data_IF_754126888343
#
_entry.id   IF_754126888343
#
_cell.length_a   1.000
_cell.length_b   1.000
_cell.length_c   1.000
_cell.angle_alpha   90.00
_cell.angle_beta   90.00
_cell.angle_gamma   90.00
#
_symmetry.space_group_name_H-M   'P 1'
#
loop_
_entity.id
_entity.type
_entity.pdbx_description
1 polymer ?
#
# COMPACT_ATOMS: atom_id res chain seq x y z
N UNK A 1 25.29 -8.53 22.32
CA UNK A 1 23.88 -8.22 22.12
C UNK A 1 23.59 -8.13 20.35
N UNK A 2 22.85 -8.80 19.66
CA UNK A 2 22.10 -8.56 18.18
C UNK A 2 22.17 -7.46 18.16
N UNK A 3 22.76 -6.53 16.91
CA UNK A 3 22.08 -5.35 16.84
C UNK A 3 21.37 -5.23 15.98
N UNK A 4 20.39 -5.06 15.20
CA UNK A 4 19.36 -5.23 14.39
C UNK A 4 20.18 -4.23 13.13
N UNK A 5 20.05 -4.71 11.86
CA UNK A 5 20.55 -4.01 10.71
C UNK A 5 20.07 -2.75 10.36
N UNK A 6 20.88 -2.27 9.71
CA UNK A 6 20.86 -1.04 9.48
C UNK A 6 19.96 -0.80 7.98
N UNK A 7 18.95 -0.22 7.94
CA UNK A 7 17.82 -0.03 6.55
C UNK A 7 17.76 -1.47 5.92
N UNK A 8 17.56 -2.08 6.77
CA UNK A 8 17.33 -3.62 5.78
C UNK A 8 16.31 -4.33 6.80
N UNK A 9 16.22 -5.35 5.60
CA UNK A 9 14.79 -6.59 6.63
C UNK A 9 15.83 -7.00 7.81
N UNK A 10 14.81 -7.09 8.88
CA UNK A 10 14.93 -7.98 10.28
C UNK A 10 14.57 -9.51 9.85
N UNK A 11 13.46 -9.17 9.25
CA UNK A 11 12.47 -10.74 8.76
C UNK A 11 11.75 -10.24 7.57
N UNK A 12 11.41 -10.89 6.57
CA UNK A 12 10.31 -10.78 5.31
C UNK A 12 9.20 -9.83 6.01
N UNK A 13 8.44 -10.05 7.19
CA UNK A 13 7.95 -9.57 7.99
C UNK A 13 8.00 -8.05 8.65
N UNK A 14 9.16 -7.86 8.45
CA UNK A 14 9.67 -6.30 9.47
C UNK A 14 10.99 -6.03 8.79
N UNK A 15 10.96 -4.55 8.78
CA UNK A 15 11.81 -4.06 8.14
C UNK A 15 12.70 -2.75 9.42
N UNK A 16 14.07 -2.85 9.62
CA UNK A 16 14.66 -1.74 10.31
C UNK A 16 15.07 -0.79 9.90
N UNK A 17 14.91 0.51 10.45
CA UNK A 17 15.29 1.87 9.69
C UNK A 17 16.37 2.49 11.27
N UNK A 18 17.14 2.39 10.60
CA UNK A 18 18.10 3.46 11.07
C UNK A 18 18.07 4.75 11.12
N UNK A 19 17.38 5.43 12.23
CA UNK A 19 17.04 6.89 11.90
C UNK A 19 18.05 7.77 12.72
N UNK A 20 18.44 8.62 11.91
CA UNK A 20 19.63 10.04 11.90
C UNK A 20 18.96 11.08 11.10
N UNK A 21 18.09 11.50 11.56
CA UNK A 21 17.22 12.66 11.30
C UNK A 21 15.85 12.39 11.34
N UNK A 22 14.97 12.18 10.01
CA UNK A 22 13.96 12.06 9.71
C UNK A 22 13.52 11.01 9.06
N UNK A 23 12.08 10.16 8.89
CA UNK A 23 11.12 9.60 8.05
C UNK A 23 10.27 9.62 8.04
N UNK A 24 9.19 9.61 7.24
CA UNK A 24 7.75 9.69 7.33
C UNK A 24 7.34 8.12 7.15
N UNK A 25 6.55 7.82 7.53
CA UNK A 25 5.39 6.57 8.20
C UNK A 25 4.47 6.64 8.09
N UNK A 26 3.74 5.98 7.69
CA UNK A 26 1.99 5.59 8.00
C UNK A 26 2.16 5.25 9.20
N UNK A 27 0.85 5.76 10.05
CA UNK A 27 0.19 5.65 10.95
C UNK A 27 0.37 4.03 11.52
N UNK A 28 0.56 3.44 12.54
CA UNK A 28 0.18 2.42 13.63
C UNK A 28 1.43 1.07 12.63
N UNK A 29 2.20 1.60 12.24
CA UNK A 29 3.35 0.77 10.88
C UNK A 29 4.76 0.87 11.64
N UNK A 30 5.00 1.48 12.57
CA UNK A 30 5.88 0.94 14.09
C UNK A 30 5.61 0.33 14.88
N UNK A 31 6.22 -0.93 15.25
CA UNK A 31 6.09 -1.81 16.07
C UNK A 31 7.19 -2.10 17.33
N UNK A 32 8.29 -1.26 17.40
CA UNK A 32 9.37 -1.22 18.28
C UNK A 32 10.01 -0.29 17.66
N UNK A 33 10.85 0.89 19.17
CA UNK A 33 11.92 1.26 18.75
C UNK A 33 13.09 1.46 19.46
N UNK A 34 14.05 1.93 19.32
CA UNK A 34 14.86 2.31 20.64
C UNK A 34 15.86 3.50 20.30
N UNK A 35 16.66 4.41 21.42
CA UNK A 35 16.79 5.70 20.92
C UNK A 35 16.59 6.65 21.41
N UNK A 36 16.49 7.93 20.96
CA UNK A 36 15.82 9.10 21.26
C UNK A 36 15.10 9.54 19.83
N UNK A 37 13.70 8.94 19.49
CA UNK A 37 13.14 9.24 18.41
C UNK A 37 11.36 9.90 19.26
N UNK A 38 11.50 11.08 18.41
CA UNK A 38 10.00 11.57 18.67
C UNK A 38 9.22 10.85 17.28
N UNK A 39 8.07 11.14 17.60
CA UNK A 39 6.78 11.11 16.26
C UNK A 39 5.68 12.12 16.39
N UNK A 40 5.20 12.86 15.46
CA UNK A 40 4.70 14.04 15.36
C UNK A 40 3.71 13.43 13.73
N UNK A 41 2.14 14.24 14.52
CA UNK A 41 1.32 13.70 13.18
C UNK A 41 2.02 14.72 12.47
N UNK A 42 1.28 14.47 10.94
CA UNK A 42 2.01 15.06 9.47
C UNK A 42 0.98 16.17 9.58
N UNK A 43 0.83 17.65 9.60
CA UNK A 43 0.12 18.89 9.66
C UNK A 43 -0.22 19.14 10.76
N UNK A 44 0.35 19.25 12.19
CA UNK A 44 0.35 19.09 13.00
C UNK A 44 1.46 19.27 14.28
N UNK A 45 2.18 20.27 14.11
CA UNK A 45 3.42 21.10 15.26
C UNK A 45 4.35 21.97 14.68
N UNK A 46 5.52 21.55 15.06
CA UNK A 46 6.44 22.60 14.85
C UNK A 46 7.44 21.82 13.58
N UNK A 47 6.81 20.94 12.81
CA UNK A 47 7.52 20.26 11.50
C UNK A 47 6.84 20.80 9.89
N UNK A 48 5.81 21.82 10.42
CA UNK A 48 4.85 21.87 9.01
C UNK A 48 5.36 22.26 8.10
N UNK A 49 6.27 22.88 8.25
CA UNK A 49 7.49 23.94 7.40
C UNK A 49 8.09 22.77 7.01
N UNK A 50 8.69 22.21 7.20
CA UNK A 50 9.76 21.21 6.66
C UNK A 50 8.75 19.94 6.02
N UNK A 51 7.49 19.68 6.37
CA UNK A 51 6.68 18.59 5.88
C UNK A 51 5.95 19.02 4.99
N UNK A 52 5.65 20.51 5.08
CA UNK A 52 4.84 20.97 3.49
C UNK A 52 5.20 21.03 2.45
N UNK A 53 6.64 20.73 2.29
CA UNK A 53 7.42 20.31 1.16
C UNK A 53 7.02 18.90 0.54
N UNK A 54 7.37 17.97 1.03
CA UNK A 54 7.27 16.64 1.15
C UNK A 54 5.39 16.16 0.98
N UNK A 55 4.15 17.04 1.20
CA UNK A 55 3.05 16.50 0.89
C UNK A 55 2.66 17.60 0.65
N UNK A 56 2.12 17.27 -0.59
CA UNK A 56 1.50 18.42 -1.63
C UNK A 56 -0.29 17.41 -1.83
N UNK A 57 -0.50 16.64 -0.49
CA UNK A 57 -1.74 15.72 -0.37
C UNK A 57 -2.66 15.87 0.81
N UNK A 58 -3.64 16.76 1.31
CA UNK A 58 -3.81 17.28 1.97
C UNK A 58 -4.60 15.90 2.53
N UNK A 59 -5.26 14.99 2.30
CA UNK A 59 -5.96 14.09 2.12
C UNK A 59 -5.57 13.11 2.95
N UNK A 60 -3.87 12.15 2.24
CA UNK A 60 -3.60 11.65 2.83
C UNK A 60 -2.38 12.10 4.35
N UNK A 61 -2.30 13.67 4.53
CA UNK A 61 -1.36 13.82 5.61
C UNK A 61 -1.80 13.32 6.91
N UNK A 62 -3.14 13.17 7.06
CA UNK A 62 -3.68 12.81 8.78
C UNK A 62 -3.47 11.24 8.77
N UNK A 63 -2.81 10.56 7.78
CA UNK A 63 -2.47 9.19 7.92
C UNK A 63 -0.73 8.40 7.71
N UNK A 64 0.03 9.68 8.51
CA UNK A 64 0.84 10.23 7.98
C UNK A 64 1.83 10.66 9.42
N UNK A 65 3.26 9.89 9.79
CA UNK A 65 3.85 10.58 10.96
C UNK A 65 5.37 10.98 10.49
N UNK A 66 5.98 11.83 11.20
CA UNK A 66 7.25 12.32 11.10
C UNK A 66 7.78 11.38 12.16
N UNK A 67 8.78 10.89 12.26
CA UNK A 67 10.02 10.05 13.01
C UNK A 67 10.68 10.82 12.85
N UNK A 68 11.40 11.65 13.92
CA UNK A 68 12.38 12.56 14.27
C UNK A 68 13.71 11.98 15.35
N UNK A 69 15.10 12.15 14.72
CA UNK A 69 15.54 11.99 16.13
C UNK A 69 16.88 11.22 15.71
N UNK A 70 17.80 10.04 16.65
CA UNK A 70 18.41 9.30 16.42
C UNK A 70 18.43 7.73 17.24
N UNK A 71 18.16 6.86 16.33
CA UNK A 71 17.85 5.54 16.71
C UNK A 71 17.38 4.58 16.14
N UNK A 72 16.52 3.51 15.87
CA UNK A 72 16.65 2.56 15.16
C UNK A 72 14.99 1.81 15.56
N UNK A 73 14.12 2.35 14.64
CA UNK A 73 12.49 1.26 14.18
C UNK A 73 12.60 0.21 13.69
N UNK A 74 11.33 -0.57 14.08
CA UNK A 74 11.06 -1.33 13.35
C UNK A 74 9.79 -1.36 12.72
N UNK A 75 9.51 -1.30 11.21
CA UNK A 75 8.25 -1.33 11.07
C UNK A 75 8.00 -2.54 10.34
N UNK A 76 6.27 -2.75 10.44
CA UNK A 76 5.44 -4.10 9.84
C UNK A 76 4.47 -3.26 9.53
N UNK A 77 3.58 -4.48 8.95
CA UNK A 77 2.32 -4.29 8.59
C UNK A 77 1.63 -5.65 7.96
N UNK A 78 0.80 -6.04 9.31
CA UNK A 78 -0.02 -7.67 9.27
C UNK A 78 0.53 -8.22 8.76
N UNK A 79 1.91 -9.46 8.71
CA UNK A 79 2.41 -9.87 8.24
C UNK A 79 2.48 -10.20 6.90
N UNK A 80 2.67 -8.76 6.16
CA UNK A 80 2.85 -8.57 4.48
C UNK A 80 4.28 -8.57 4.53
N UNK A 81 4.85 -9.06 3.66
CA UNK A 81 6.15 -9.05 2.74
C UNK A 81 6.90 -7.32 2.94
N UNK A 82 7.88 -7.30 3.97
CA UNK A 82 8.42 -5.76 3.83
C UNK A 82 9.55 -5.84 2.65
N UNK A 83 9.46 -5.00 1.55
CA UNK A 83 10.56 -4.69 0.89
C UNK A 83 10.72 -3.39 0.55
N UNK A 84 12.19 -2.79 0.70
CA UNK A 84 12.71 -1.69 0.38
C UNK A 84 13.49 -0.91 -0.97
N UNK A 85 13.44 -0.41 -1.23
CA UNK A 85 13.67 0.28 -2.87
C UNK A 85 14.59 1.53 -2.69
N UNK A 86 15.05 1.92 -3.71
CA UNK A 86 15.83 3.39 -3.68
C UNK A 86 15.27 4.18 -4.69
N UNK A 87 14.84 5.04 -4.82
CA UNK A 87 14.39 6.43 -6.34
C UNK A 87 15.76 6.77 -6.24
N UNK A 88 16.12 7.00 -7.35
CA UNK A 88 17.26 7.84 -7.95
C UNK A 88 16.58 9.08 -9.10
N UNK A 89 16.65 10.12 -8.47
CA UNK A 89 15.86 11.24 -9.93
C UNK A 89 14.56 10.75 -9.91
N UNK A 90 13.76 9.62 -9.76
CA UNK A 90 12.52 8.47 -9.91
C UNK A 90 11.22 9.55 -9.88
N UNK A 91 10.32 8.40 -10.54
CA UNK A 91 8.75 8.68 -9.93
C UNK A 91 8.12 7.32 -10.73
N UNK A 92 7.59 7.21 -9.03
CA UNK A 92 6.65 5.64 -8.78
C UNK A 92 5.81 6.33 -8.32
N UNK A 93 4.08 5.86 -9.01
CA UNK A 93 2.93 5.64 -8.57
C UNK A 93 3.01 4.17 -7.85
N UNK A 94 2.42 4.54 -6.48
CA UNK A 94 2.31 3.33 -5.70
C UNK A 94 1.24 3.25 -4.70
N UNK A 95 0.26 1.85 -4.53
CA UNK A 95 -0.90 1.89 -3.70
C UNK A 95 -0.90 2.41 -2.89
N UNK A 96 -1.72 3.62 -2.01
CA UNK A 96 -1.62 4.17 -0.85
C UNK A 96 -1.38 2.86 0.46
N UNK A 97 -1.78 1.94 0.36
CA UNK A 97 -2.05 0.97 1.46
C UNK A 97 -0.68 -0.20 1.21
N UNK A 98 0.30 0.12 -0.02
CA UNK A 98 1.56 -0.67 -0.27
C UNK A 98 2.60 0.47 0.59
N UNK A 99 2.38 1.49 0.45
CA UNK A 99 3.40 2.38 1.11
C UNK A 99 3.87 2.68 2.13
N UNK A 100 4.83 2.11 3.14
CA UNK A 100 4.70 1.83 4.04
C UNK A 100 5.76 3.32 5.17
N UNK A 101 6.86 3.27 4.22
CA UNK A 101 7.50 4.60 5.08
C UNK A 101 8.60 5.00 3.73
N UNK A 102 8.98 6.28 3.88
CA UNK A 102 9.90 7.06 3.04
C UNK A 102 10.84 7.95 3.30
N UNK A 103 12.24 8.11 2.52
CA UNK A 103 12.91 9.46 3.62
C UNK A 103 12.38 10.42 2.79
N UNK A 104 12.99 11.72 3.86
CA UNK A 104 12.68 13.18 3.39
C UNK A 104 13.05 13.60 2.01
N UNK A 105 14.03 12.77 0.91
CA UNK A 105 14.66 12.98 -0.16
C UNK A 105 13.50 12.87 -1.09
N UNK A 106 12.64 12.47 -1.08
CA UNK A 106 11.27 12.27 -2.15
C UNK A 106 10.46 12.92 -1.43
N UNK A 107 9.43 13.42 -2.38
CA UNK A 107 8.30 14.29 -2.73
C UNK A 107 7.54 13.03 -2.59
N UNK A 108 5.73 13.42 -1.63
CA UNK A 108 4.58 12.52 -1.84
C UNK A 108 3.80 13.67 -2.51
N UNK A 109 2.92 13.00 -3.21
CA UNK A 109 1.81 13.66 -4.17
C UNK A 109 0.44 12.63 -4.00
N UNK A 110 -0.25 13.43 -4.63
CA UNK A 110 -1.56 12.16 -4.71
C UNK A 110 -1.71 12.57 -6.47
N UNK A 111 -1.56 10.72 -6.86
CA UNK A 111 -1.96 10.23 -7.96
C UNK A 111 -3.00 10.49 -8.57
N UNK A 112 -3.17 11.05 -9.78
CA UNK A 112 -4.84 11.14 -10.65
C UNK A 112 -5.48 9.69 -10.77
N UNK A 113 -4.62 8.37 -10.73
CA UNK A 113 -5.41 7.51 -10.33
C UNK A 113 -5.86 7.35 -8.78
N UNK A 114 -7.39 7.20 -8.42
CA UNK A 114 -7.50 6.61 -6.94
C UNK A 114 -7.54 5.92 -6.58
N UNK A 115 -6.77 5.61 -5.55
CA UNK A 115 -5.65 4.78 -4.40
C UNK A 115 -4.51 4.60 -4.61
N UNK A 116 -4.15 5.32 -5.52
CA UNK A 116 -2.56 5.71 -5.30
C UNK A 116 -2.07 6.75 -4.99
N UNK A 117 -0.60 6.72 -4.92
CA UNK A 117 -0.06 8.07 -4.27
C UNK A 117 1.41 7.82 -5.26
N UNK A 118 1.99 9.37 -5.67
CA UNK A 118 3.43 9.22 -6.28
C UNK A 118 4.87 9.96 -5.56
N UNK A 119 5.15 8.88 -5.59
CA UNK A 119 6.85 9.56 -4.93
C UNK A 119 7.30 9.92 -5.73
N UNK A 120 8.02 11.25 -5.75
CA UNK A 120 9.04 11.57 -6.93
C UNK A 120 10.65 11.97 -5.97
N UNK A 121 11.71 11.74 -6.65
CA UNK A 121 13.05 12.47 -6.09
C UNK A 121 14.03 11.13 -5.87
N UNK A 122 14.64 11.51 -4.70
CA UNK A 122 15.81 10.64 -4.73
C UNK A 122 15.90 10.37 -3.30
N UNK A 123 15.54 9.22 -2.97
CA UNK A 123 15.80 8.08 -1.58
C UNK A 123 15.35 7.48 -1.77
N UNK A 124 15.17 6.20 -0.06
CA UNK A 124 14.68 5.16 0.07
C UNK A 124 13.11 5.31 0.37
N UNK A 125 12.49 4.44 -0.19
CA UNK A 125 11.05 4.04 0.47
C UNK A 125 10.89 2.60 0.88
N UNK A 126 10.16 2.15 1.57
CA UNK A 126 9.68 0.75 2.31
C UNK A 126 8.31 0.16 1.86
N UNK A 127 8.19 -0.44 1.12
CA UNK A 127 6.71 -1.09 0.67
C UNK A 127 6.52 -2.23 1.21
N UNK A 128 5.23 -2.83 1.41
CA UNK A 128 4.08 -3.93 1.91
C UNK A 128 3.80 -4.40 0.54
N UNK A 129 3.82 -5.88 0.19
CA UNK A 129 3.42 -6.61 -0.65
C UNK A 129 2.60 -7.72 0.05
N UNK A 130 1.48 -8.47 -0.54
CA UNK A 130 1.22 -9.82 -0.14
C UNK A 130 1.84 -10.92 -0.53
N UNK A 131 2.84 -11.44 -0.25
CA UNK A 131 4.36 -11.91 -1.40
C UNK A 131 4.71 -11.16 -2.08
N UNK A 132 6.11 -11.78 -2.29
CA UNK A 132 7.15 -11.71 -3.23
C UNK A 132 6.55 -10.50 -4.26
N UNK A 133 6.94 -9.70 -4.95
CA UNK A 133 6.84 -8.34 -5.69
C UNK A 133 7.43 -8.94 -7.11
N UNK A 134 7.15 -8.53 -8.02
CA UNK A 134 7.60 -8.83 -9.47
C UNK A 134 7.77 -8.08 -10.05
N UNK A 135 8.38 -8.01 -10.82
CA UNK A 135 8.50 -6.54 -12.11
C UNK A 135 8.96 -6.95 -13.46
N UNK A 136 7.55 -6.27 -14.09
CA UNK A 136 7.41 -6.44 -15.26
C UNK A 136 7.11 -5.56 -16.19
N UNK A 137 7.78 -5.36 -17.40
CA UNK A 137 7.55 -4.38 -18.45
C UNK A 137 5.96 -4.09 -19.60
N UNK A 138 6.13 -3.20 -19.83
CA UNK A 138 4.77 -2.80 -20.73
C UNK A 138 5.83 -3.21 -21.61
N UNK A 139 4.43 -3.63 -23.25
CA UNK A 139 3.38 -3.46 -22.94
C UNK A 139 2.44 -4.78 -22.16
N UNK A 140 1.72 -4.45 -20.86
CA UNK A 140 1.07 -5.15 -19.99
C UNK A 140 -0.43 -4.97 -19.65
N UNK A 141 -1.31 -6.21 -19.27
CA UNK A 141 -2.67 -6.10 -18.67
C UNK A 141 -2.44 -6.69 -17.22
N UNK A 142 -2.85 -5.98 -16.57
CA UNK A 142 -2.54 -6.73 -15.09
C UNK A 142 -4.40 -6.16 -14.16
N UNK A 143 -4.18 -7.24 -13.48
CA UNK A 143 -5.20 -7.08 -12.58
C UNK A 143 -5.20 -6.21 -11.76
N UNK A 144 -6.30 -4.98 -11.22
CA UNK A 144 -6.22 -4.06 -10.53
C UNK A 144 -5.57 -4.16 -8.93
N UNK A 145 -5.76 -5.69 -8.48
CA UNK A 145 -5.94 -6.00 -6.99
C UNK A 145 -4.46 -6.52 -6.95
N UNK A 146 -3.71 -7.41 -8.04
CA UNK A 146 -2.21 -7.48 -8.31
C UNK A 146 -1.82 -6.11 -8.27
N UNK A 147 -1.85 -5.28 -8.59
CA UNK A 147 -1.19 -4.25 -8.92
C UNK A 147 -0.65 -3.64 -7.57
N UNK A 148 0.92 -3.30 -7.49
CA UNK A 148 0.98 -3.03 -6.10
C UNK A 148 1.94 -1.35 -6.96
N UNK A 149 2.40 -1.24 -7.57
CA UNK A 149 2.44 0.59 -8.66
C UNK A 149 3.39 0.09 -9.79
N UNK A 150 3.65 1.58 -10.46
CA UNK A 150 4.45 1.43 -11.40
C UNK A 150 5.39 2.69 -11.49
N UNK A 151 6.80 2.29 -12.06
CA UNK A 151 7.86 3.50 -11.92
C UNK A 151 7.98 4.07 -13.53
N UNK A 152 7.93 4.98 -13.70
CA UNK A 152 8.49 5.27 -15.06
C UNK A 152 8.12 5.31 -16.15
N UNK A 153 6.59 4.57 -15.87
CA UNK A 153 5.87 4.57 -17.26
C UNK A 153 4.36 5.51 -17.01
N UNK A 154 3.96 5.81 -18.13
CA UNK A 154 2.36 6.27 -18.47
C UNK A 154 1.82 5.86 -17.02
N UNK A 155 0.43 6.56 -16.99
CA UNK A 155 -0.59 6.26 -16.21
C UNK A 155 -1.07 4.91 -17.25
N UNK A 156 -1.88 3.93 -16.35
CA UNK A 156 -2.73 2.51 -17.03
C UNK A 156 -3.76 3.21 -17.57
N UNK A 157 -4.24 2.93 -18.64
CA UNK A 157 -5.31 3.24 -19.29
C UNK A 157 -6.72 2.08 -18.52
N UNK A 158 -7.84 1.88 -18.27
CA UNK A 158 -8.64 1.06 -17.92
C UNK A 158 -9.10 0.23 -19.09
N UNK A 159 -8.81 -1.01 -19.10
CA UNK A 159 -9.30 -2.01 -20.06
C UNK A 159 -10.46 -2.74 -19.50
N UNK A 160 -11.38 -3.29 -20.48
CA UNK A 160 -12.96 -3.58 -19.94
C UNK A 160 -12.58 -5.48 -21.30
N UNK A 161 -12.38 -6.32 -20.82
CA UNK A 161 -12.78 -7.41 -21.55
C UNK A 161 -14.34 -7.87 -21.54
N UNK A 162 -14.90 -7.52 -22.97
CA UNK A 162 -16.20 -7.88 -22.99
C UNK A 162 -16.45 -9.17 -23.61
N UNK A 163 -15.28 -9.79 -24.12
CA UNK A 163 -15.44 -11.03 -24.69
C UNK A 163 -16.68 -12.32 -24.71
N UNK A 164 -16.96 -12.17 -22.89
CA UNK A 164 -17.72 -13.30 -23.05
C UNK A 164 -19.53 -12.63 -23.03
N UNK A 165 -19.83 -10.96 -23.51
CA UNK A 165 -20.97 -10.63 -23.87
C UNK A 165 -21.36 -10.50 -26.00
N UNK A 166 -19.76 -11.24 -26.48
CA UNK A 166 -20.01 -10.90 -27.77
C UNK A 166 -20.43 -12.73 -28.17
N UNK A 167 -21.30 -12.83 -28.94
CA UNK A 167 -21.73 -13.73 -30.13
C UNK A 167 -23.33 -14.36 -29.28
N UNK A 168 -23.66 -15.32 -30.11
CA UNK A 168 -24.96 -15.70 -30.00
C UNK A 168 -25.47 -16.55 -28.64
N UNK A 169 -24.58 -17.06 -28.25
CA UNK A 169 -24.27 -17.76 -26.61
C UNK A 169 -24.06 -16.22 -25.47
N UNK A 170 -23.21 -15.57 -25.93
CA UNK A 170 -23.86 -14.22 -24.70
C UNK A 170 -25.27 -13.75 -24.16
N UNK A 171 -26.21 -13.35 -25.37
CA UNK A 171 -27.56 -13.08 -25.14
C UNK A 171 -28.15 -14.50 -24.13
N UNK A 172 -27.73 -15.61 -24.74
CA UNK A 172 -28.60 -16.31 -24.18
C UNK A 172 -27.77 -16.87 -22.25
N UNK A 173 -26.45 -16.36 -22.30
CA UNK A 173 -25.93 -16.53 -20.82
C UNK A 173 -26.50 -14.81 -20.22
N UNK A 174 -26.63 -13.96 -20.83
CA UNK A 174 -27.27 -12.38 -20.15
C UNK A 174 -28.80 -13.13 -19.15
N UNK A 175 -29.36 -13.57 -20.13
CA UNK A 175 -31.14 -14.28 -19.63
C UNK A 175 -31.00 -15.47 -18.84
N UNK A 176 -30.13 -16.17 -18.73
CA UNK A 176 -30.09 -17.75 -18.08
C UNK A 176 -29.24 -17.01 -16.73
N UNK A 177 -28.11 -16.41 -16.58
CA UNK A 177 -27.60 -16.04 -15.76
C UNK A 177 -26.47 -17.26 -15.49
N UNK A 178 -26.54 -18.33 -16.70
CA UNK A 178 -25.18 -19.47 -16.59
C UNK A 178 -24.34 -18.65 -17.53
N UNK A 179 -23.33 -18.81 -16.46
CA UNK A 179 -21.83 -18.64 -17.37
C UNK A 179 -21.63 -17.17 -16.90
N UNK A 180 -21.24 -16.93 -15.12
CA UNK A 180 -21.07 -15.78 -14.77
C UNK A 180 -19.69 -15.24 -15.21
N UNK A 181 -19.70 -14.19 -15.43
CA UNK A 181 -18.32 -12.77 -15.31
C UNK A 181 -17.10 -13.81 -14.92
N UNK A 182 -15.93 -13.47 -15.40
CA UNK A 182 -14.47 -14.83 -15.31
C UNK A 182 -13.67 -14.19 -14.26
N UNK A 183 -14.44 -12.81 -13.97
CA UNK A 183 -13.69 -11.94 -12.60
C UNK A 183 -12.68 -11.37 -13.27
N UNK A 184 -12.15 -11.23 -14.47
CA UNK A 184 -11.22 -10.75 -15.05
C UNK A 184 -11.23 -9.70 -15.92
N UNK A 185 -12.60 -9.07 -16.43
CA UNK A 185 -13.37 -8.35 -17.21
C UNK A 185 -12.60 -6.77 -16.78
N UNK A 186 -12.38 -6.26 -15.76
CA UNK A 186 -11.50 -5.45 -15.37
C UNK A 186 -10.31 -5.72 -15.08
N UNK A 187 -9.23 -4.76 -16.46
CA UNK A 187 -7.93 -4.97 -15.98
C UNK A 187 -7.43 -2.93 -16.42
N UNK A 188 -5.92 -3.08 -16.07
CA UNK A 188 -5.08 -1.82 -16.40
C UNK A 188 -4.10 -2.40 -17.26
N UNK A 189 -4.32 -1.38 -18.20
CA UNK A 189 -3.34 -1.60 -19.38
C UNK A 189 -2.52 -0.88 -19.69
N UNK A 190 -1.05 -1.34 -19.60
CA UNK A 190 0.43 -0.28 -19.69
C UNK A 190 0.68 -0.22 -21.30
N UNK A 191 1.12 0.91 -21.64
CA UNK A 191 1.64 0.88 -22.91
C UNK A 191 3.14 1.74 -22.23
N UNK A 192 4.24 1.88 -23.33
CA UNK A 192 5.33 2.50 -23.20
C UNK A 192 6.53 2.14 -22.36
N UNK A 193 7.39 2.79 -21.90
CA UNK A 193 8.71 1.79 -21.24
C UNK A 193 8.20 2.36 -19.38
N UNK A 194 9.27 1.83 -18.91
CA UNK A 194 9.09 1.56 -17.59
C UNK A 194 8.54 0.62 -16.97
N UNK A 195 8.42 0.26 -15.90
CA UNK A 195 8.39 -1.13 -14.64
C UNK A 195 7.03 -1.04 -14.09
N UNK A 196 6.14 -2.33 -13.99
CA UNK A 196 5.29 -2.34 -13.18
C UNK A 196 5.48 -3.43 -12.28
N UNK A 197 5.19 -2.89 -10.95
CA UNK A 197 5.28 -3.81 -10.05
C UNK A 197 3.82 -4.80 -9.61
N UNK A 198 3.59 -5.86 -9.06
CA UNK A 198 2.82 -6.75 -8.97
C UNK A 198 3.43 -7.45 -7.66
N UNK A 199 2.41 -7.77 -7.14
CA UNK A 199 2.70 -8.64 -5.93
C UNK A 199 1.55 -9.89 -6.20
N UNK A 200 2.31 -11.38 -5.87
CA UNK A 200 1.70 -12.03 -5.75
C UNK A 200 -0.13 -12.81 -5.46
N UNK A 201 -0.70 -12.06 -5.22
CA UNK A 201 -1.87 -12.50 -5.06
C UNK A 201 -2.49 -11.71 -5.00
N UNK A 202 -4.28 -11.70 -5.39
CA UNK A 202 -5.67 -11.04 -5.73
C UNK A 202 -5.85 -10.31 -3.87
N UNK A 203 -6.14 -11.26 -3.26
CA UNK A 203 -6.97 -11.27 -2.48
C UNK A 203 -7.24 -10.45 -0.69
N UNK A 204 -6.06 -10.00 -1.09
CA UNK A 204 -5.92 -8.88 0.97
C UNK A 204 -6.19 -7.29 0.42
N UNK A 205 -6.84 -6.71 -0.21
CA UNK A 205 -6.75 -5.50 -0.88
C UNK A 205 -7.88 -5.34 -0.62
N UNK A 206 -8.95 -5.67 -0.33
CA UNK A 206 -10.68 -5.42 -0.21
C UNK A 206 -10.91 -4.87 1.06
N UNK A 207 -9.97 -5.17 1.92
CA UNK A 207 -10.22 -4.95 3.17
C UNK A 207 -9.63 -3.27 3.40
N UNK A 208 -8.69 -3.24 2.81
CA UNK A 208 -7.76 -1.81 2.98
C UNK A 208 -8.31 -0.56 2.23
N UNK A 209 -9.41 -1.08 1.06
CA UNK A 209 -9.76 -0.25 -0.06
C UNK A 209 -11.11 1.00 1.43
N UNK A 210 -11.48 -0.19 1.68
CA UNK A 210 -13.09 0.81 2.55
C UNK A 210 -13.11 0.73 3.77
N UNK A 211 -11.85 0.52 4.72
CA UNK A 211 -11.60 1.17 6.31
C UNK A 211 -12.56 0.28 6.85
N UNK A 212 -13.54 -0.20 6.41
CA UNK A 212 -14.31 -1.35 7.20
C UNK A 212 -13.91 -2.11 8.23
N UNK A 213 -14.19 -1.83 9.63
CA UNK A 213 -13.84 -2.29 10.76
C UNK A 213 -14.64 -3.74 10.72
N UNK A 214 -14.76 -4.62 10.94
CA UNK A 214 -15.57 -6.05 10.74
C UNK A 214 -16.56 -5.47 12.10
N UNK A 215 -17.52 -5.57 11.59
CA UNK A 215 -18.34 -5.42 12.43
C UNK A 215 -18.31 -6.71 13.23
N UNK A 216 -17.94 -7.14 14.41
CA UNK A 216 -18.27 -8.26 15.40
C UNK A 216 -19.53 -8.86 15.44
N UNK A 217 -20.22 -9.36 14.99
CA UNK A 217 -21.47 -10.14 14.84
C UNK A 217 -21.72 -10.61 16.12
N UNK A 218 -22.34 -10.01 17.15
CA UNK A 218 -22.73 -9.85 18.69
C UNK A 218 -23.55 -11.71 19.19
N UNK A 219 -22.63 -12.34 19.87
CA UNK A 219 -23.42 -13.65 20.42
C UNK A 219 -24.71 -13.24 20.93
N UNK A 220 -25.45 -14.48 20.63
CA UNK A 220 -26.71 -14.53 20.87
C UNK A 220 -26.67 -14.87 22.21
N UNK A 221 -27.19 -14.07 23.36
CA UNK A 221 -27.05 -14.02 24.65
C UNK A 221 -27.91 -15.52 24.97
N UNK A 222 -27.18 -16.14 25.96
CA UNK A 222 -28.31 -17.47 26.44
C UNK A 222 -28.54 -16.59 27.69
N UNK A 223 -30.12 -16.68 28.03
CA UNK A 223 -30.37 -16.67 29.36
C UNK A 223 -29.68 -17.99 30.42
N UNK A 224 -29.73 -16.82 31.54
CA UNK A 224 -29.40 -17.73 32.75
C UNK A 224 -30.75 -18.35 33.22
N UNK A 225 -30.50 -19.78 33.12
CA UNK A 225 -31.32 -20.70 33.73
C UNK A 225 -31.61 -20.31 35.38
N UNK A 226 -32.54 -19.84 35.90
CA UNK A 226 -32.75 -20.14 37.34
C UNK A 226 -32.78 -20.87 38.24
N UNK A 227 -31.86 -20.86 38.90
CA UNK A 227 -31.54 -21.72 40.82
C UNK A 227 -33.15 -21.20 41.52
N UNK A 228 -34.11 -21.44 41.55
CA UNK A 228 -35.16 -21.81 42.70
C UNK A 228 -34.80 -22.53 44.20
N UNK A 229 -34.42 -22.37 44.89
CA UNK A 229 -34.67 -22.56 45.93
C UNK A 229 -33.16 -22.46 47.00
#
# INVERSE_FOLDING_TARGET
MNTLPRNDNVHPYAFSVALNGQWFLQKGKMIAYYGQISFEGVGHGAFDGLVAGSFHSPLHAADWVVAQGSGVMVLADRAFDVNSFDLDDGNLTIRSGNLLAFEPGLELKQSIVPGFLTLIGTGKFVAVSNGAVVFVEPPIRVDPQALVGWADCPSPCHHYDHGYMQGLLGGIRAMTGIGGASGEEHQFQFTGAGQVLLQSTETMQAGLATGAVPHQQGVPGGTPAGYGR
#
